data_IF_966762418076
#
_entry.id   IF_966762418076
#
_cell.length_a   1.000
_cell.length_b   1.000
_cell.length_c   1.000
_cell.angle_alpha   90.00
_cell.angle_beta   90.00
_cell.angle_gamma   90.00
#
_symmetry.space_group_name_H-M   'P 1'
#
loop_
_entity.id
_entity.type
_entity.pdbx_description
1 polymer ?
#
# COMPACT_ATOMS: atom_id res chain seq x y z
N UNK A 1 -1.71 12.46 18.07
CA UNK A 1 -2.98 12.00 18.44
C UNK A 1 -2.22 10.63 17.98
N UNK A 2 -2.10 9.70 19.27
CA UNK A 2 -1.25 8.73 19.37
C UNK A 2 -2.80 7.28 19.63
N UNK A 3 -3.15 7.19 17.82
CA UNK A 3 -4.22 6.09 17.88
C UNK A 3 -3.74 4.44 18.42
N UNK A 4 -4.79 4.30 19.18
CA UNK A 4 -4.69 2.76 20.36
C UNK A 4 -4.87 1.57 18.79
N UNK A 5 -4.02 1.29 18.17
CA UNK A 5 -4.24 0.21 17.64
C UNK A 5 -4.45 -1.02 18.00
N UNK A 6 -5.80 -1.56 18.73
CA UNK A 6 -5.55 -3.21 19.06
C UNK A 6 -5.46 -4.38 18.03
N UNK A 7 -4.90 -5.65 17.88
CA UNK A 7 -5.14 -6.26 16.88
C UNK A 7 -6.78 -7.21 16.89
N UNK A 8 -7.08 -6.97 18.41
CA UNK A 8 -8.60 -7.55 18.28
C UNK A 8 -9.52 -6.58 18.52
N UNK A 9 -11.15 -6.21 17.92
CA UNK A 9 -12.13 -5.26 17.93
C UNK A 9 -11.70 -5.32 19.70
N UNK A 10 -12.58 -4.21 19.75
CA UNK A 10 -12.59 -3.98 21.70
C UNK A 10 -13.96 -3.53 21.70
N UNK A 11 -14.61 -4.20 23.09
CA UNK A 11 -15.70 -4.10 23.57
C UNK A 11 -16.08 -3.20 24.86
N UNK A 12 -16.23 -1.89 24.71
CA UNK A 12 -16.21 -0.84 26.00
C UNK A 12 -17.36 -1.16 27.02
N UNK A 13 -17.00 -1.46 27.94
CA UNK A 13 -17.97 -1.45 29.13
C UNK A 13 -19.20 -0.07 28.91
N UNK A 14 -20.55 -0.61 29.80
CA UNK A 14 -21.52 0.80 29.12
C UNK A 14 -21.00 1.21 30.65
N UNK A 15 -21.16 2.75 30.88
CA UNK A 15 -21.11 3.77 31.87
C UNK A 15 -21.62 3.14 33.66
N UNK A 16 -22.72 1.63 33.61
CA UNK A 16 -22.86 1.29 34.68
C UNK A 16 -21.92 0.07 34.85
N UNK A 17 -20.79 -0.18 34.17
CA UNK A 17 -19.83 -1.38 34.50
C UNK A 17 -20.36 -2.56 33.27
N UNK A 18 -21.45 -2.55 32.78
CA UNK A 18 -21.84 -3.74 32.19
C UNK A 18 -20.86 -4.17 31.13
N UNK A 19 -20.70 -5.73 30.50
CA UNK A 19 -19.63 -5.83 29.61
C UNK A 19 -20.27 -5.74 28.28
N UNK A 20 -21.82 -5.66 27.79
CA UNK A 20 -21.99 -5.21 26.55
C UNK A 20 -22.68 -3.91 26.01
N UNK A 21 -21.40 -2.45 25.95
CA UNK A 21 -21.18 -1.62 25.80
C UNK A 21 -20.74 -1.28 24.27
N UNK A 22 -20.59 -0.45 23.96
CA UNK A 22 -19.92 -0.12 22.62
C UNK A 22 -18.72 -0.72 22.23
N UNK A 23 -19.14 -1.22 20.84
CA UNK A 23 -17.92 -2.05 19.92
C UNK A 23 -17.27 -1.05 19.16
N UNK A 24 -15.75 -1.18 19.36
CA UNK A 24 -14.95 -0.78 18.81
C UNK A 24 -14.58 -1.52 17.69
N UNK A 25 -14.99 -1.39 16.47
CA UNK A 25 -14.20 -2.15 15.23
C UNK A 25 -13.34 -1.73 14.52
N UNK A 26 -12.45 -1.45 15.23
CA UNK A 26 -10.83 -0.45 14.48
C UNK A 26 -9.72 -1.85 14.88
N UNK A 27 -10.23 -2.95 15.06
CA UNK A 27 -9.18 -4.39 15.20
C UNK A 27 -8.84 -4.88 14.23
N UNK A 28 -7.80 -5.58 14.13
CA UNK A 28 -7.30 -6.63 12.61
C UNK A 28 -8.12 -7.82 12.80
N UNK A 29 -8.69 -8.24 14.01
CA UNK A 29 -9.84 -9.74 14.10
C UNK A 29 -10.66 -9.15 14.85
N UNK A 30 -11.49 -9.51 14.42
CA UNK A 30 -13.28 -9.98 14.76
C UNK A 30 -12.82 -9.93 16.39
N UNK A 31 -13.75 -9.55 17.58
CA UNK A 31 -13.96 -10.42 18.70
C UNK A 31 -14.55 -11.38 19.16
N UNK A 32 -16.09 -11.45 18.11
CA UNK A 32 -17.01 -12.65 18.29
C UNK A 32 -16.78 -13.81 18.16
N UNK A 33 -15.21 -14.03 17.18
CA UNK A 33 -14.88 -15.56 16.55
C UNK A 33 -13.42 -15.30 17.02
N UNK A 34 -12.65 -14.22 16.72
CA UNK A 34 -11.15 -14.06 16.57
C UNK A 34 -11.14 -14.47 15.03
N UNK A 35 -12.01 -14.19 14.22
CA UNK A 35 -11.75 -14.15 12.44
C UNK A 35 -10.72 -13.26 12.10
N UNK A 36 -10.18 -13.53 10.77
CA UNK A 36 -9.15 -12.23 10.83
C UNK A 36 -10.26 -11.15 9.81
N UNK A 37 -9.93 -9.61 9.64
CA UNK A 37 -10.94 -9.50 8.49
C UNK A 37 -10.04 -8.62 7.69
N UNK A 38 -10.19 -7.96 6.56
CA UNK A 38 -9.10 -8.04 5.03
C UNK A 38 -8.25 -7.31 5.55
N UNK A 39 -8.54 -6.33 6.68
CA UNK A 39 -7.26 -5.27 7.26
C UNK A 39 -6.23 -5.96 7.46
N UNK A 40 -6.57 -7.65 8.11
CA UNK A 40 -5.35 -8.30 8.68
C UNK A 40 -4.07 -8.75 7.58
N UNK A 41 -5.20 -9.27 6.77
CA UNK A 41 -4.16 -9.56 5.36
C UNK A 41 -3.26 -8.68 4.63
N UNK A 42 -4.04 -7.94 4.63
CA UNK A 42 -2.88 -6.47 3.43
C UNK A 42 -2.35 -6.32 4.64
N UNK A 43 -2.22 -6.24 6.36
CA UNK A 43 -1.48 -5.43 7.32
C UNK A 43 -0.11 -6.78 6.98
N UNK A 44 -0.66 -8.01 7.20
CA UNK A 44 0.25 -9.47 7.00
C UNK A 44 0.92 -8.81 6.11
N UNK A 45 0.49 -8.33 4.29
CA UNK A 45 1.30 -8.44 3.10
C UNK A 45 2.16 -6.73 3.45
N UNK A 46 1.61 -6.27 3.99
CA UNK A 46 3.24 -5.21 4.46
C UNK A 46 3.93 -5.19 5.10
N UNK A 47 3.63 -6.39 6.72
CA UNK A 47 4.81 -6.88 7.07
C UNK A 47 5.44 -8.01 6.54
N UNK A 48 5.38 -8.80 5.18
CA UNK A 48 6.41 -9.47 4.77
C UNK A 48 7.12 -9.00 3.49
N UNK A 49 7.06 -7.18 3.39
CA UNK A 49 7.57 -6.65 2.29
C UNK A 49 7.77 -5.48 3.19
N UNK A 50 8.04 -4.93 4.31
CA UNK A 50 8.13 -3.99 5.59
C UNK A 50 8.59 -4.80 6.68
N UNK A 51 9.70 -5.15 7.34
CA UNK A 51 10.91 -5.92 8.00
C UNK A 51 11.89 -5.33 8.54
N UNK A 52 12.86 -5.89 8.99
CA UNK A 52 13.96 -5.12 10.17
C UNK A 52 15.12 -5.09 9.49
N UNK A 53 15.07 -4.96 7.86
CA UNK A 53 15.60 -4.81 6.69
C UNK A 53 15.61 -3.85 5.64
N UNK A 54 14.32 -3.25 6.17
CA UNK A 54 13.76 -2.26 5.57
C UNK A 54 14.19 -0.84 5.76
N UNK A 55 14.46 -0.30 4.89
CA UNK A 55 14.96 1.06 5.89
C UNK A 55 14.18 2.36 4.69
N UNK A 56 14.24 2.94 5.17
CA UNK A 56 13.46 4.64 4.60
C UNK A 56 14.26 5.20 3.18
N UNK A 57 14.25 5.29 1.92
CA UNK A 57 15.20 5.80 1.06
C UNK A 57 14.25 7.21 0.54
N UNK A 58 14.95 8.16 0.05
CA UNK A 58 15.15 9.11 -1.00
C UNK A 58 14.90 8.83 -2.24
N UNK A 59 14.11 8.34 -2.93
CA UNK A 59 14.26 8.09 -4.54
C UNK A 59 13.14 8.53 -4.72
N UNK A 60 13.35 8.97 -6.41
CA UNK A 60 12.49 9.27 -6.88
C UNK A 60 11.33 8.14 -8.00
N UNK A 61 10.71 8.58 -7.79
CA UNK A 61 9.17 7.74 -8.51
C UNK A 61 8.58 8.85 -8.81
N UNK A 62 8.20 8.93 -10.59
CA UNK A 62 7.57 9.62 -11.09
C UNK A 62 5.99 8.68 -11.75
N UNK A 63 5.04 9.59 -11.42
CA UNK A 63 3.82 8.48 -11.79
C UNK A 63 2.86 9.78 -12.22
N UNK A 64 2.62 9.70 -13.29
CA UNK A 64 1.68 10.18 -14.44
C UNK A 64 0.33 9.55 -15.12
N UNK A 65 -1.01 9.94 -15.13
CA UNK A 65 -2.02 9.50 -15.47
C UNK A 65 -1.83 8.87 -17.21
N UNK A 66 -2.42 7.87 -17.14
CA UNK A 66 -2.24 7.01 -18.77
C UNK A 66 -3.50 7.99 -19.52
N UNK A 67 -3.52 7.90 -20.77
CA UNK A 67 -4.33 8.83 -21.91
C UNK A 67 -5.66 8.81 -21.24
N UNK A 68 -6.19 8.81 -20.76
CA UNK A 68 -7.65 8.30 -20.30
C UNK A 68 -8.22 9.37 -19.43
N UNK A 69 -7.06 10.21 -18.32
CA UNK A 69 -7.74 10.77 -17.56
C UNK A 69 -6.50 11.38 -16.75
N UNK A 70 -6.13 12.90 -16.40
CA UNK A 70 -5.67 13.51 -15.87
C UNK A 70 -5.19 13.08 -14.39
N UNK A 71 -4.17 12.36 -13.95
CA UNK A 71 -3.86 11.94 -12.32
C UNK A 71 -3.74 13.00 -11.84
N UNK A 72 -4.19 13.72 -10.60
CA UNK A 72 -4.26 14.85 -9.52
C UNK A 72 -2.64 14.57 -9.19
N UNK A 73 -1.60 15.25 -9.42
CA UNK A 73 -0.42 14.81 -8.73
C UNK A 73 -0.28 15.69 -7.29
N UNK A 74 -0.94 16.78 -6.99
CA UNK A 74 -1.26 17.06 -5.41
C UNK A 74 -2.05 16.59 -4.30
N UNK A 75 -2.61 15.18 -5.11
CA UNK A 75 -3.15 13.98 -4.00
C UNK A 75 -2.54 13.43 -3.82
N UNK A 76 -1.29 12.81 -4.76
CA UNK A 76 -0.75 11.41 -4.95
C UNK A 76 0.46 11.55 -3.94
N UNK A 77 0.36 10.33 -2.95
CA UNK A 77 1.38 10.13 -1.97
C UNK A 77 2.02 8.87 -2.34
N UNK A 78 3.66 8.97 -2.27
CA UNK A 78 4.71 8.45 -2.55
C UNK A 78 5.65 8.22 -1.09
N UNK A 79 6.04 7.07 -1.21
CA UNK A 79 7.16 6.77 -0.45
C UNK A 79 8.37 5.82 -0.81
N UNK A 80 9.33 5.77 -0.84
CA UNK A 80 10.37 5.27 -1.28
C UNK A 80 11.09 4.62 0.14
N UNK A 81 11.62 3.35 -0.27
CA UNK A 81 12.45 2.24 0.57
C UNK A 81 13.54 1.17 0.15
N UNK A 82 14.05 0.69 0.69
CA UNK A 82 15.16 -0.07 0.39
C UNK A 82 15.13 -1.60 1.31
N UNK A 83 15.22 -2.77 0.54
CA UNK A 83 15.39 -3.80 1.35
C UNK A 83 16.12 -4.86 0.81
N UNK A 84 17.72 -4.48 1.70
CA UNK A 84 18.95 -4.87 1.26
C UNK A 84 19.09 -3.80 0.03
N UNK A 85 19.65 -4.58 -1.06
CA UNK A 85 20.11 -4.05 -2.28
C UNK A 85 18.31 -4.33 -3.32
N UNK A 86 17.47 -3.81 -2.66
CA UNK A 86 15.60 -4.03 -3.65
C UNK A 86 15.37 -2.55 -3.26
N UNK A 87 14.97 -1.99 -4.23
CA UNK A 87 14.03 -0.71 -3.67
C UNK A 87 12.70 -1.60 -3.73
N UNK A 88 12.28 -0.41 -2.96
CA UNK A 88 10.41 -1.03 -3.13
C UNK A 88 9.89 0.65 -3.05
N UNK A 89 9.03 0.83 -4.02
CA UNK A 89 8.16 2.05 -3.93
C UNK A 89 6.71 1.33 -3.47
N UNK A 90 6.26 2.39 -2.75
CA UNK A 90 4.49 2.01 -2.17
C UNK A 90 4.16 4.04 -2.69
N UNK A 91 2.84 3.75 -3.59
CA UNK A 91 2.11 4.89 -3.79
C UNK A 91 0.80 4.75 -4.05
N UNK A 92 -0.04 5.80 -3.54
CA UNK A 92 -1.54 5.86 -3.73
C UNK A 92 -2.39 7.08 -4.00
N UNK A 93 -3.64 6.70 -4.44
CA UNK A 93 -4.08 8.19 -4.33
C UNK A 93 -5.01 8.06 -3.28
N UNK A 94 -5.36 9.33 -2.58
CA UNK A 94 -6.43 8.82 -1.63
C UNK A 94 -8.13 9.23 -1.98
N UNK A 95 -8.43 8.33 -1.83
CA UNK A 95 -10.02 8.47 -2.23
C UNK A 95 -11.26 7.77 -1.30
N UNK A 96 -12.65 8.37 -2.13
CA UNK A 96 -13.34 8.85 -1.09
C UNK A 96 -13.95 6.97 -0.74
N UNK A 97 -13.78 6.32 0.58
CA UNK A 97 -14.45 5.28 0.60
C UNK A 97 -15.97 4.84 0.50
N UNK A 98 -16.51 5.81 0.39
CA UNK A 98 -17.99 5.70 0.22
C UNK A 98 -18.03 6.00 -1.55
N UNK A 99 -17.47 6.27 -2.20
CA UNK A 99 -17.68 6.06 -3.89
C UNK A 99 -16.76 4.49 -4.28
N UNK A 100 -17.41 4.40 -5.30
CA UNK A 100 -16.41 3.14 -6.33
C UNK A 100 -15.63 3.58 -6.71
N UNK A 101 -14.21 3.51 -6.78
CA UNK A 101 -13.08 4.65 -7.76
C UNK A 101 -13.08 3.35 -8.45
N UNK A 102 -13.21 3.49 -9.74
CA UNK A 102 -13.06 2.73 -11.24
C UNK A 102 -10.78 2.54 -10.75
N UNK A 103 -10.60 1.00 -11.34
CA UNK A 103 -9.50 1.11 -11.68
C UNK A 103 -8.84 1.86 -12.83
N UNK A 104 -7.31 2.40 -12.50
CA UNK A 104 -6.81 3.70 -13.47
C UNK A 104 -5.61 3.18 -14.06
N UNK A 105 -5.45 2.99 -15.07
CA UNK A 105 -3.93 2.61 -15.67
C UNK A 105 -3.56 4.17 -15.36
N UNK A 106 -1.82 3.91 -14.82
CA UNK A 106 -0.47 4.37 -14.54
C UNK A 106 0.64 4.52 -15.33
N UNK A 107 1.08 5.30 -15.97
CA UNK A 107 2.61 5.53 -15.81
C UNK A 107 3.39 5.14 -14.67
N UNK A 108 4.71 4.61 -14.82
CA UNK A 108 5.53 4.99 -13.69
C UNK A 108 6.95 5.02 -14.20
N UNK A 109 7.68 5.86 -13.99
CA UNK A 109 9.25 6.07 -14.07
C UNK A 109 9.69 5.89 -12.62
N UNK A 110 10.57 4.70 -12.59
CA UNK A 110 11.15 4.75 -12.02
C UNK A 110 13.08 4.88 -12.39
N UNK A 111 13.78 5.89 -11.44
CA UNK A 111 15.30 5.88 -11.86
C UNK A 111 16.15 4.99 -11.48
N UNK A 112 17.09 4.36 -11.95
CA UNK A 112 17.94 3.39 -11.74
C UNK A 112 18.82 4.49 -11.14
N UNK A 113 18.86 3.81 -9.77
CA UNK A 113 20.01 4.29 -8.69
C UNK A 113 21.09 3.02 -8.41
N UNK A 114 22.07 3.52 -8.25
CA UNK A 114 23.29 2.67 -7.99
C UNK A 114 23.24 1.88 -6.57
N UNK A 115 23.20 0.62 -6.55
CA UNK A 115 23.14 -0.10 -5.51
C UNK A 115 21.36 -0.41 -5.13
N UNK A 116 20.79 -0.05 -5.87
CA UNK A 116 19.10 -0.98 -5.81
C UNK A 116 18.67 -0.75 -7.31
N UNK A 117 18.73 -1.82 -8.45
CA UNK A 117 18.50 -1.67 -9.80
C UNK A 117 17.01 -2.31 -9.66
N UNK A 118 15.72 -2.08 -10.14
CA UNK A 118 15.05 -2.89 -10.54
C UNK A 118 15.02 -3.33 -12.17
N UNK A 119 15.63 -4.96 -12.02
CA UNK A 119 16.03 -5.40 -13.02
C UNK A 119 14.05 -6.09 -13.50
N UNK A 120 13.59 -6.83 -12.48
CA UNK A 120 11.99 -7.05 -12.69
C UNK A 120 10.73 -6.81 -12.07
N UNK A 121 10.58 -5.56 -12.08
CA UNK A 121 9.37 -4.63 -11.49
C UNK A 121 8.20 -5.98 -11.63
N UNK A 122 8.07 -5.66 -10.15
CA UNK A 122 6.45 -6.14 -10.15
C UNK A 122 5.23 -5.41 -9.34
N UNK A 123 4.33 -5.04 -9.63
CA UNK A 123 3.47 -4.74 -8.33
C UNK A 123 2.99 -5.63 -7.61
N UNK A 124 2.57 -5.36 -6.32
CA UNK A 124 2.18 -6.07 -5.07
C UNK A 124 0.77 -5.42 -5.14
N UNK A 125 -0.54 -5.78 -4.90
CA UNK A 125 -1.87 -4.95 -4.57
C UNK A 125 -1.91 -5.91 -3.08
N UNK A 126 -1.49 -5.20 -1.74
CA UNK A 126 -1.87 -5.44 -0.39
C UNK A 126 -2.92 -5.91 -0.04
N UNK A 127 -4.15 -5.36 -0.68
CA UNK A 127 -5.67 -5.29 -0.17
C UNK A 127 -5.79 -7.01 -0.55
N UNK A 128 -5.51 -8.01 -1.52
CA UNK A 128 -5.14 -9.25 -2.21
C UNK A 128 -4.42 -9.87 -2.06
N UNK A 129 -2.94 -9.08 -2.33
CA UNK A 129 -1.83 -10.26 -1.66
C UNK A 129 -1.52 -10.34 -3.08
N UNK A 130 -2.25 -10.09 -4.46
CA UNK A 130 -1.58 -10.00 -5.80
C UNK A 130 -0.61 -10.12 -6.26
N UNK A 131 0.26 -10.84 -6.55
CA UNK A 131 1.79 -10.45 -7.50
C UNK A 131 0.94 -10.19 -8.62
N UNK A 132 1.79 -8.66 -9.67
CA UNK A 132 1.91 -8.52 -11.21
C UNK A 132 3.04 -8.31 -11.63
N UNK A 133 3.47 -9.11 -12.72
CA UNK A 133 4.48 -8.92 -13.45
C UNK A 133 4.07 -7.52 -14.50
N UNK A 134 5.19 -6.85 -14.25
CA UNK A 134 4.67 -5.32 -15.27
C UNK A 134 4.70 -5.56 -16.67
N UNK A 135 3.81 -5.52 -17.74
CA UNK A 135 4.37 -5.64 -19.13
C UNK A 135 4.61 -4.44 -19.78
N UNK A 136 6.32 -4.34 -20.48
CA UNK A 136 6.84 -3.61 -21.21
C UNK A 136 7.66 -3.16 -20.24
N UNK A 137 8.73 -3.36 -19.39
CA UNK A 137 10.20 -2.67 -19.01
C UNK A 137 10.79 -2.22 -19.93
N UNK A 138 10.48 -0.76 -20.75
CA UNK A 138 11.06 -0.28 -21.51
C UNK A 138 12.31 0.23 -20.64
N UNK A 139 13.57 -0.35 -20.53
CA UNK A 139 14.61 -0.15 -20.06
C UNK A 139 15.41 1.89 -21.10
N UNK A 140 14.67 2.93 -20.91
CA UNK A 140 15.50 4.07 -21.41
C UNK A 140 17.01 4.38 -20.76
N UNK A 141 17.60 4.37 -20.64
CA UNK A 141 19.08 4.69 -20.47
C UNK A 141 18.74 5.79 -20.09
N UNK A 142 18.49 6.41 -18.67
CA UNK A 142 17.62 7.50 -17.88
C UNK A 142 16.02 7.30 -17.05
N UNK A 143 15.85 6.24 -17.33
CA UNK A 143 14.71 6.15 -16.49
C UNK A 143 13.39 5.35 -17.11
N UNK A 144 12.67 3.74 -16.85
CA UNK A 144 12.19 3.18 -17.17
C UNK A 144 10.79 3.27 -17.28
N UNK A 145 9.69 3.15 -18.40
CA UNK A 145 8.52 3.39 -18.13
C UNK A 145 8.05 2.14 -17.88
N UNK A 146 7.08 2.01 -17.23
CA UNK A 146 5.86 0.89 -17.28
C UNK A 146 4.62 1.70 -16.96
N UNK A 147 3.41 0.35 -17.71
CA UNK A 147 2.11 0.35 -18.08
C UNK A 147 1.59 -0.31 -16.59
N UNK A 148 0.71 -0.10 -15.62
CA UNK A 148 0.12 -1.15 -15.22
C UNK A 148 -1.66 -0.89 -15.01
N UNK A 149 -2.35 -1.91 -15.06
CA UNK A 149 -4.00 -1.86 -14.99
C UNK A 149 -3.94 -2.46 -13.39
N UNK A 150 -4.38 -2.47 -12.55
CA UNK A 150 -4.96 -3.12 -11.12
C UNK A 150 -6.30 -3.43 -11.23
#
# INVERSE_FOLDING_TARGET
MTSYFHTVDMLYPNEDGTPDGRLNSKGLIRRSDYTPKPAYFAYQCLCALFDAETEWADRPLEISGGDERPLDQSALLRAAFTRGDRPLHAYWLPGDLREETPARTVDLVILDTPGAVLERPVLIDPLTATVYGLPQTGRRRGGGRSRVCP
#
